data_IF_471987758782
#
_entry.id   IF_471987758782
#
_cell.length_a   1.000
_cell.length_b   1.000
_cell.length_c   1.000
_cell.angle_alpha   90.00
_cell.angle_beta   90.00
_cell.angle_gamma   90.00
#
_symmetry.space_group_name_H-M   'P 1'
#
loop_
_entity.id
_entity.type
_entity.pdbx_description
1 polymer ?
#
# COMPACT_ATOMS: atom_id res chain seq x y z
N UNK A 1 -14.84 -53.57 17.82
CA UNK A 1 -15.76 -51.99 18.10
C UNK A 1 -15.62 -51.60 17.55
N UNK A 2 -15.73 -50.44 16.64
CA UNK A 2 -14.91 -49.47 16.21
C UNK A 2 -16.15 -48.25 16.37
N UNK A 3 -15.18 -47.51 17.31
CA UNK A 3 -16.10 -46.16 17.66
C UNK A 3 -16.37 -45.54 16.69
N UNK A 4 -18.21 -45.75 16.86
CA UNK A 4 -18.62 -44.54 15.98
C UNK A 4 -18.71 -42.95 15.99
N UNK A 5 -18.17 -42.67 15.10
CA UNK A 5 -17.84 -41.28 14.77
C UNK A 5 -18.80 -40.47 15.30
N UNK A 6 -19.11 -39.48 16.61
CA UNK A 6 -20.34 -39.16 16.61
C UNK A 6 -20.38 -37.72 15.68
N UNK A 7 -20.95 -37.71 15.02
CA UNK A 7 -21.28 -36.69 13.45
C UNK A 7 -21.39 -35.45 14.78
N UNK A 8 -20.76 -34.26 14.70
CA UNK A 8 -20.70 -33.15 15.21
C UNK A 8 -22.36 -32.62 15.28
N UNK A 9 -23.10 -31.65 16.28
CA UNK A 9 -24.36 -31.55 16.24
C UNK A 9 -24.57 -30.50 15.18
N UNK A 10 -25.84 -30.03 14.39
CA UNK A 10 -26.04 -28.87 13.17
C UNK A 10 -25.89 -27.54 13.51
N UNK A 11 -26.08 -27.09 15.20
CA UNK A 11 -25.93 -26.10 15.76
C UNK A 11 -24.41 -25.92 15.47
N UNK A 12 -23.37 -26.88 16.10
CA UNK A 12 -22.38 -26.60 16.39
C UNK A 12 -21.56 -26.19 14.70
N UNK A 13 -22.19 -27.47 13.93
CA UNK A 13 -21.47 -27.24 12.58
C UNK A 13 -22.27 -25.57 12.02
N UNK A 14 -23.04 -24.84 11.80
CA UNK A 14 -23.82 -23.41 11.96
C UNK A 14 -22.78 -22.69 12.17
N UNK A 15 -22.56 -22.87 14.15
CA UNK A 15 -21.55 -21.86 14.31
C UNK A 15 -20.05 -21.77 13.47
N UNK A 16 -19.61 -22.91 13.91
CA UNK A 16 -18.26 -22.82 12.98
C UNK A 16 -18.16 -22.60 11.46
N UNK A 17 -19.37 -22.76 10.63
CA UNK A 17 -19.73 -21.90 9.35
C UNK A 17 -19.89 -20.80 9.35
N UNK A 18 -20.70 -20.15 10.36
CA UNK A 18 -20.66 -18.88 10.67
C UNK A 18 -19.66 -17.63 10.80
N UNK A 19 -18.65 -18.70 11.77
CA UNK A 19 -17.33 -17.71 12.24
C UNK A 19 -16.24 -18.21 11.17
N UNK A 20 -16.18 -19.19 10.04
CA UNK A 20 -15.74 -18.96 9.12
C UNK A 20 -15.77 -18.07 8.13
N UNK A 21 -17.14 -18.01 7.67
CA UNK A 21 -17.56 -17.62 6.76
C UNK A 21 -17.25 -15.22 6.86
N UNK A 22 -17.38 -15.25 8.03
CA UNK A 22 -16.76 -13.60 8.97
C UNK A 22 -15.47 -13.53 8.47
N UNK A 23 -14.71 -14.22 8.70
CA UNK A 23 -13.45 -14.70 8.79
C UNK A 23 -12.84 -14.56 7.55
N UNK A 24 -13.20 -15.79 6.77
CA UNK A 24 -12.83 -15.31 5.14
C UNK A 24 -13.44 -13.94 4.55
N UNK A 25 -14.56 -13.26 4.66
CA UNK A 25 -15.57 -12.05 4.01
C UNK A 25 -14.35 -11.13 4.61
N UNK A 26 -14.00 -11.16 5.75
CA UNK A 26 -12.84 -10.09 6.61
C UNK A 26 -11.46 -10.37 5.38
N UNK A 27 -10.91 -11.50 5.62
CA UNK A 27 -9.71 -10.91 4.79
C UNK A 27 -9.99 -10.99 3.52
N UNK A 28 -11.68 -11.38 2.88
CA UNK A 28 -11.20 -10.70 1.60
C UNK A 28 -10.99 -9.00 1.57
N UNK A 29 -11.86 -8.48 2.58
CA UNK A 29 -11.81 -7.18 2.25
C UNK A 29 -10.87 -6.56 2.77
N UNK A 30 -10.00 -7.09 3.32
CA UNK A 30 -8.49 -6.86 3.56
C UNK A 30 -7.90 -6.49 2.77
N UNK A 31 -7.70 -7.67 1.87
CA UNK A 31 -7.39 -7.79 0.59
C UNK A 31 -7.46 -6.83 -0.27
N UNK A 32 -8.70 -6.82 -0.72
CA UNK A 32 -9.35 -6.13 -1.54
C UNK A 32 -8.65 -3.89 -1.23
N UNK A 33 -9.05 -3.77 0.10
CA UNK A 33 -8.45 -2.77 0.08
C UNK A 33 -7.07 -2.57 0.32
N UNK A 34 -6.21 -3.69 0.56
CA UNK A 34 -4.90 -3.57 -0.02
C UNK A 34 -4.58 -3.59 -1.20
N UNK A 35 -4.95 -4.35 -1.88
CA UNK A 35 -4.99 -4.00 -3.15
C UNK A 35 -5.40 -2.90 -3.87
N UNK A 36 -6.34 -1.84 -3.51
CA UNK A 36 -6.30 -0.48 -4.27
C UNK A 36 -5.46 0.32 -3.57
N UNK A 37 -4.96 0.10 -2.16
CA UNK A 37 -3.86 1.11 -1.69
C UNK A 37 -2.33 0.60 -2.15
N UNK A 38 -1.92 -0.14 -2.74
CA UNK A 38 -0.79 -0.43 -3.46
C UNK A 38 -1.02 -0.11 -4.69
N UNK A 39 -1.96 -0.28 -5.58
CA UNK A 39 -2.17 0.22 -6.67
C UNK A 39 -2.28 1.89 -6.94
N UNK A 40 -2.42 2.63 -5.61
CA UNK A 40 -2.54 3.92 -5.50
C UNK A 40 -1.06 4.45 -5.18
N UNK A 41 -0.36 3.79 -4.42
CA UNK A 41 1.10 3.73 -3.95
C UNK A 41 2.04 4.07 -5.46
N UNK A 42 1.60 3.18 -6.37
CA UNK A 42 2.44 2.64 -7.88
C UNK A 42 2.41 3.93 -8.05
N UNK A 43 1.38 4.66 -8.48
CA UNK A 43 1.26 5.96 -9.48
C UNK A 43 1.29 7.23 -8.55
N UNK A 44 2.06 6.76 -7.05
CA UNK A 44 2.15 8.26 -6.63
C UNK A 44 3.40 8.44 -6.71
N UNK A 45 4.05 7.44 -7.00
CA UNK A 45 6.07 7.46 -6.98
C UNK A 45 6.19 7.85 -8.24
N UNK A 46 7.46 8.67 -8.72
CA UNK A 46 7.89 8.84 -10.20
C UNK A 46 8.45 7.99 -10.92
N UNK A 47 7.49 7.07 -11.85
CA UNK A 47 7.52 6.13 -12.47
C UNK A 47 9.37 6.39 -13.06
N UNK A 48 9.89 7.74 -13.30
CA UNK A 48 11.21 7.93 -13.58
C UNK A 48 11.65 8.82 -13.09
N UNK A 49 12.97 8.79 -13.22
CA UNK A 49 13.78 9.82 -12.30
C UNK A 49 14.15 10.56 -13.73
N UNK A 50 14.61 11.90 -13.33
CA UNK A 50 14.76 13.30 -14.78
C UNK A 50 16.24 12.39 -15.43
N UNK A 51 16.50 12.04 -16.23
CA UNK A 51 17.69 11.49 -17.06
C UNK A 51 18.32 12.97 -16.89
N UNK A 52 20.12 12.98 -16.40
CA UNK A 52 20.84 14.74 -16.75
C UNK A 52 22.07 13.74 -17.00
N UNK A 53 22.81 14.99 -18.11
CA UNK A 53 24.33 14.61 -18.49
C UNK A 53 25.29 14.93 -16.95
N UNK A 54 24.67 15.75 -16.13
CA UNK A 54 25.29 15.99 -14.81
C UNK A 54 25.35 15.09 -13.73
N UNK A 55 24.33 14.11 -13.54
CA UNK A 55 23.61 13.49 -12.36
C UNK A 55 23.37 12.22 -12.63
N UNK A 56 23.52 10.96 -12.33
CA UNK A 56 23.00 9.52 -12.39
C UNK A 56 22.13 9.84 -10.81
N UNK A 57 20.72 8.88 -11.15
CA UNK A 57 19.92 9.18 -10.23
C UNK A 57 19.18 7.91 -10.01
N UNK A 58 19.11 7.10 -9.03
CA UNK A 58 18.40 5.84 -9.10
C UNK A 58 17.81 6.07 -7.45
N UNK A 59 16.36 5.56 -7.47
CA UNK A 59 15.68 5.51 -6.25
C UNK A 59 15.34 3.98 -5.63
N UNK A 60 14.92 3.78 -4.86
CA UNK A 60 14.35 2.05 -4.27
C UNK A 60 13.09 2.11 -3.29
N UNK A 61 12.31 1.93 -3.32
CA UNK A 61 10.83 2.30 -2.50
C UNK A 61 11.16 1.00 -1.89
N UNK A 62 11.18 0.67 -0.56
CA UNK A 62 11.18 -0.58 0.26
C UNK A 62 10.26 -0.60 1.51
N UNK A 63 8.85 -0.81 1.53
CA UNK A 63 8.46 -1.07 1.97
C UNK A 63 8.65 -2.24 3.37
N UNK A 64 8.61 -1.74 4.88
CA UNK A 64 9.29 -2.52 5.77
C UNK A 64 8.50 -3.42 6.08
N UNK A 65 7.25 -3.63 6.14
CA UNK A 65 6.35 -4.24 6.69
C UNK A 65 5.28 -4.23 5.34
N UNK A 66 5.06 -5.75 4.69
CA UNK A 66 3.77 -6.00 3.73
C UNK A 66 2.41 -5.94 4.70
N UNK A 67 2.22 -5.92 6.02
CA UNK A 67 1.23 -5.84 6.42
C UNK A 67 0.65 -4.52 7.24
N UNK A 68 1.58 -3.31 6.88
CA UNK A 68 1.40 -2.11 7.36
C UNK A 68 0.92 -1.66 6.11
N UNK A 69 -0.48 -1.26 6.51
CA UNK A 69 -1.40 -0.43 5.34
C UNK A 69 -0.14 0.93 5.03
N UNK A 70 0.19 1.16 3.62
CA UNK A 70 0.85 2.51 3.46
C UNK A 70 1.99 3.52 3.72
N UNK A 71 3.12 2.91 3.39
CA UNK A 71 4.37 3.81 3.67
C UNK A 71 3.46 5.23 3.59
N UNK A 72 3.95 6.53 4.36
CA UNK A 72 3.50 7.78 3.89
C UNK A 72 4.65 8.35 2.83
N UNK A 73 5.94 7.53 2.69
CA UNK A 73 7.36 7.87 2.18
C UNK A 73 6.92 8.11 0.92
N UNK A 74 6.64 9.74 0.34
CA UNK A 74 7.17 9.84 -1.15
C UNK A 74 8.32 10.74 -1.77
N UNK A 75 8.67 10.64 -2.73
CA UNK A 75 9.67 11.13 -3.36
C UNK A 75 9.55 11.45 -4.54
N UNK A 76 10.09 12.53 -5.08
CA UNK A 76 10.14 13.74 -6.36
C UNK A 76 11.89 14.46 -6.87
N UNK A 77 11.36 14.47 -8.06
CA UNK A 77 13.16 14.93 -8.80
C UNK A 77 12.59 16.02 -10.06
N UNK A 78 13.37 17.31 -9.41
CA UNK A 78 12.68 17.92 -10.73
C UNK A 78 14.22 18.66 -11.59
N UNK A 79 14.44 18.52 -12.77
CA UNK A 79 15.61 19.79 -13.06
C UNK A 79 15.38 20.96 -13.33
N UNK A 80 16.18 21.50 -12.72
CA UNK A 80 15.58 23.25 -12.65
C UNK A 80 16.63 23.80 -13.87
N UNK A 81 15.59 25.28 -14.16
CA UNK A 81 16.67 25.80 -15.31
C UNK A 81 17.99 26.07 -15.60
N UNK A 82 18.74 25.97 -14.62
CA UNK A 82 19.99 26.09 -14.23
C UNK A 82 20.97 24.78 -14.78
N UNK A 83 20.18 23.80 -14.63
CA UNK A 83 20.67 21.76 -14.64
C UNK A 83 20.63 21.69 -13.56
N UNK A 84 20.87 22.17 -12.27
CA UNK A 84 20.79 21.84 -10.76
C UNK A 84 19.43 20.76 -10.46
N UNK A 85 19.34 19.95 -9.76
CA UNK A 85 18.48 18.94 -9.29
C UNK A 85 17.65 19.30 -7.91
N UNK A 86 16.33 20.02 -7.98
CA UNK A 86 15.51 19.34 -6.80
C UNK A 86 14.94 17.96 -6.36
N UNK A 87 15.70 17.51 -5.53
CA UNK A 87 14.91 16.31 -4.96
C UNK A 87 14.17 16.81 -3.47
N UNK A 88 13.02 16.21 -3.56
CA UNK A 88 12.14 16.06 -2.49
C UNK A 88 11.72 14.85 -2.29
N UNK A 89 11.53 14.73 -0.85
CA UNK A 89 11.33 13.67 0.34
C UNK A 89 10.72 14.10 1.27
N UNK A 90 9.34 13.37 1.51
CA UNK A 90 8.34 13.35 2.37
C UNK A 90 8.03 11.98 3.19
N UNK A 91 7.56 12.31 4.28
CA UNK A 91 7.06 10.80 5.11
C UNK A 91 5.41 12.01 5.31
N UNK A 92 4.28 11.14 4.74
CA UNK A 92 3.25 11.73 5.31
C UNK A 92 2.66 10.43 6.37
N UNK A 93 2.44 11.56 7.49
CA UNK A 93 1.79 11.15 8.78
C UNK A 93 0.14 11.25 8.59
N UNK A 94 0.04 9.55 8.28
CA UNK A 94 -1.28 8.97 7.84
C UNK A 94 -1.54 7.47 7.31
N UNK A 95 -2.54 6.74 6.54
CA UNK A 95 -2.66 5.85 5.93
C UNK A 95 -3.83 6.26 5.37
N UNK A 96 -3.59 5.39 3.88
CA UNK A 96 -5.04 5.43 2.91
C UNK A 96 -5.47 6.88 2.51
N UNK A 97 -6.22 6.68 1.73
CA UNK A 97 -6.95 7.74 0.62
C UNK A 97 -6.61 9.32 0.88
N UNK A 98 -6.61 9.80 2.28
CA UNK A 98 -6.16 11.16 2.85
C UNK A 98 -4.74 11.08 2.94
N UNK A 99 -3.90 9.74 2.81
CA UNK A 99 -2.33 10.68 2.74
C UNK A 99 -1.94 10.61 1.65
N UNK A 100 -2.47 9.66 0.68
CA UNK A 100 -2.50 9.47 -0.82
C UNK A 100 -2.53 11.71 -1.33
N UNK A 101 -3.66 11.88 -1.17
CA UNK A 101 -4.22 13.18 -1.64
C UNK A 101 -3.60 14.36 -1.47
N UNK A 102 -2.65 14.29 -0.06
CA UNK A 102 -2.09 15.39 0.36
C UNK A 102 -0.55 15.26 -0.02
N UNK A 103 0.02 14.00 -0.75
CA UNK A 103 0.85 13.31 -1.45
C UNK A 103 0.86 13.97 -2.73
N UNK A 104 -0.47 13.83 -3.48
CA UNK A 104 -0.10 14.80 -4.75
C UNK A 104 -0.52 15.87 -4.87
N UNK A 105 -1.15 16.74 -3.45
CA UNK A 105 -0.75 17.82 -3.23
C UNK A 105 0.54 18.51 -3.49
N UNK A 106 1.12 17.90 -2.56
CA UNK A 106 2.43 18.41 -2.11
C UNK A 106 3.30 18.44 -3.57
N UNK A 107 3.36 17.25 -4.42
CA UNK A 107 3.95 17.18 -5.87
C UNK A 107 3.56 17.94 -6.50
N UNK A 108 2.12 18.17 -6.49
CA UNK A 108 1.89 19.52 -7.48
C UNK A 108 2.15 20.46 -7.40
N UNK A 109 2.35 21.47 -6.00
CA UNK A 109 2.70 22.18 -5.64
C UNK A 109 4.07 22.96 -6.09
N UNK A 110 4.97 21.43 -6.34
CA UNK A 110 6.64 21.59 -6.08
C UNK A 110 7.38 21.24 -7.02
N UNK A 111 6.47 21.09 -8.34
CA UNK A 111 6.39 20.73 -9.79
C UNK A 111 6.31 22.13 -10.19
#
# INVERSE_FOLDING_TARGET
QRPEARLPSSAFLRSLATRAALSIDNALLYELRRHAVLSLQEHLLPSQLPVTDQWDLSASYEVGDPMLDVGGDFYDAVTRPDGSIALLIGDVCGRGAEAAALTGLARHTLR
#
